data_IF_748102258911
#
_entry.id   IF_748102258911
#
_cell.length_a   1.000
_cell.length_b   1.000
_cell.length_c   1.000
_cell.angle_alpha   90.00
_cell.angle_beta   90.00
_cell.angle_gamma   90.00
#
_symmetry.space_group_name_H-M   'P 1'
#
loop_
_entity.id
_entity.type
_entity.pdbx_description
1 polymer ?
#
# COMPACT_ATOMS: atom_id res chain seq x y z
N UNK A 1 -9.69 33.69 31.62
CA UNK A 1 -9.56 32.64 30.62
C UNK A 1 -9.83 33.20 29.70
N UNK A 2 -8.72 33.03 28.66
CA UNK A 2 -9.24 33.71 27.08
C UNK A 2 -10.41 32.68 26.60
N UNK A 3 -11.25 32.86 25.67
CA UNK A 3 -12.39 32.07 25.08
C UNK A 3 -11.72 32.11 23.48
N UNK A 4 -11.98 30.95 23.16
CA UNK A 4 -11.85 30.61 21.22
C UNK A 4 -13.03 31.47 20.54
N UNK A 5 -13.32 31.99 19.78
CA UNK A 5 -13.51 32.45 18.83
C UNK A 5 -13.91 31.33 17.54
N UNK A 6 -14.78 30.83 17.57
CA UNK A 6 -15.50 29.97 16.69
C UNK A 6 -16.40 30.57 15.78
N UNK A 7 -16.65 31.92 15.44
CA UNK A 7 -17.81 32.05 14.86
C UNK A 7 -17.48 33.61 14.17
N UNK A 8 -16.83 34.09 14.20
CA UNK A 8 -16.00 35.59 13.55
C UNK A 8 -15.48 35.62 12.39
N UNK A 9 -14.75 34.34 12.55
CA UNK A 9 -14.09 34.57 10.96
C UNK A 9 -13.62 32.66 10.52
N UNK A 10 -13.71 32.45 9.21
CA UNK A 10 -13.78 30.85 9.26
C UNK A 10 -13.04 30.73 7.79
N UNK A 11 -11.88 29.97 7.62
CA UNK A 11 -11.40 29.70 6.19
C UNK A 11 -12.60 28.55 5.54
N UNK A 12 -12.51 29.31 3.90
CA UNK A 12 -13.89 28.74 3.23
C UNK A 12 -13.26 28.01 1.93
N UNK A 13 -12.17 28.02 1.73
CA UNK A 13 -11.07 28.00 0.40
C UNK A 13 -10.08 27.13 0.81
N UNK A 14 -9.03 28.06 1.94
CA UNK A 14 -7.74 27.70 2.03
C UNK A 14 -7.62 26.36 3.16
N UNK A 15 -8.18 25.34 2.69
CA UNK A 15 -8.44 24.63 3.75
C UNK A 15 -8.48 22.90 2.51
N UNK A 16 -7.84 21.91 3.52
CA UNK A 16 -8.42 20.31 2.92
C UNK A 16 -8.46 19.45 4.08
N UNK A 17 -9.40 18.53 3.86
CA UNK A 17 -9.63 17.41 4.90
C UNK A 17 -7.72 17.06 5.29
N UNK A 18 -7.82 16.36 6.54
CA UNK A 18 -6.58 15.43 6.79
C UNK A 18 -6.08 14.17 6.20
N UNK A 19 -7.49 13.61 5.95
CA UNK A 19 -7.56 12.14 5.18
C UNK A 19 -7.35 12.55 3.57
N UNK A 20 -6.71 11.76 2.99
CA UNK A 20 -6.53 11.73 1.92
C UNK A 20 -6.32 10.41 0.81
N UNK A 21 -5.99 9.10 1.98
CA UNK A 21 -5.78 7.95 1.41
C UNK A 21 -7.06 7.15 1.39
N UNK A 22 -7.36 5.88 1.19
CA UNK A 22 -8.16 4.70 0.93
C UNK A 22 -7.54 3.76 1.57
N UNK A 23 -7.06 2.74 2.46
CA UNK A 23 -6.11 1.50 2.06
C UNK A 23 -7.06 0.73 2.40
N UNK A 24 -6.85 -0.23 1.10
CA UNK A 24 -7.49 -1.87 1.50
C UNK A 24 -6.62 -2.33 1.59
N UNK A 25 -7.21 -3.75 2.74
CA UNK A 25 -6.37 -4.62 3.25
C UNK A 25 -7.22 -6.27 3.26
N UNK A 26 -6.64 -7.23 3.91
CA UNK A 26 -7.30 -8.42 3.76
C UNK A 26 -6.48 -8.66 5.59
N UNK A 27 -7.39 -9.27 5.93
CA UNK A 27 -6.82 -9.91 7.67
C UNK A 27 -6.09 -11.04 7.67
N UNK A 28 -6.30 -12.23 6.57
CA UNK A 28 -5.31 -13.24 6.64
C UNK A 28 -5.93 -14.27 7.99
N UNK A 29 -7.44 -13.63 8.49
CA UNK A 29 -7.46 -14.37 9.46
C UNK A 29 -9.34 -14.38 9.75
N UNK A 30 -9.60 -15.63 10.38
CA UNK A 30 -11.33 -15.38 10.57
C UNK A 30 -11.97 -14.40 10.94
N UNK A 31 -13.11 -14.41 10.99
CA UNK A 31 -13.44 -12.99 11.57
C UNK A 31 -13.57 -12.87 13.29
N UNK A 32 -13.50 -13.45 14.19
CA UNK A 32 -13.09 -14.03 15.52
C UNK A 32 -11.86 -12.92 15.73
N UNK A 33 -10.63 -14.02 15.11
CA UNK A 33 -9.31 -13.40 15.14
C UNK A 33 -8.73 -12.15 14.78
N UNK A 34 -9.47 -11.58 13.63
CA UNK A 34 -9.75 -10.45 13.31
C UNK A 34 -10.36 -9.23 14.15
N UNK A 35 -11.45 -9.42 14.52
CA UNK A 35 -11.75 -8.41 16.30
C UNK A 35 -10.69 -8.29 16.84
N UNK A 36 -10.54 -9.58 17.42
CA UNK A 36 -9.51 -9.42 18.29
C UNK A 36 -8.32 -8.58 18.08
N UNK A 37 -7.77 -9.55 16.92
CA UNK A 37 -6.35 -8.33 16.63
C UNK A 37 -6.63 -7.05 16.40
N UNK A 38 -7.86 -6.25 15.83
CA UNK A 38 -7.69 -5.49 15.41
C UNK A 38 -8.35 -4.54 16.52
N UNK A 39 -9.23 -5.04 17.51
CA UNK A 39 -9.32 -4.01 18.72
C UNK A 39 -8.18 -4.72 19.69
N UNK A 40 -7.00 -5.14 19.57
CA UNK A 40 -6.00 -5.24 20.17
C UNK A 40 -5.10 -4.16 20.77
N UNK A 41 -4.21 -4.73 20.99
CA UNK A 41 -2.85 -3.50 21.52
C UNK A 41 -1.92 -3.29 20.14
N UNK A 42 -2.07 -3.72 19.38
CA UNK A 42 -1.13 -3.64 17.82
C UNK A 42 -1.25 -3.00 16.89
N UNK A 43 -2.62 -3.42 16.48
CA UNK A 43 -2.59 -2.92 15.29
C UNK A 43 -4.25 -2.52 15.27
N UNK A 44 -5.03 -1.89 14.02
CA UNK A 44 -6.12 -1.63 14.40
C UNK A 44 -6.67 -1.06 13.10
N UNK A 45 -8.29 -1.15 12.45
CA UNK A 45 -8.13 -0.32 11.55
C UNK A 45 -9.62 0.61 11.62
N UNK A 46 -10.16 1.43 10.34
CA UNK A 46 -11.14 2.10 10.75
C UNK A 46 -12.55 1.49 10.42
N UNK A 47 -12.44 0.42 9.41
CA UNK A 47 -13.73 -0.03 9.04
C UNK A 47 -13.47 -2.16 9.01
N UNK A 48 -14.27 -2.73 9.59
CA UNK A 48 -13.73 -4.35 9.62
C UNK A 48 -15.11 -4.84 8.43
N UNK A 49 -14.80 -5.46 7.30
CA UNK A 49 -15.90 -6.16 6.80
C UNK A 49 -15.31 -7.63 6.68
N UNK A 50 -16.71 -8.18 6.94
CA UNK A 50 -16.66 -10.08 7.27
C UNK A 50 -17.19 -10.31 6.11
N UNK A 51 -16.51 -11.76 5.74
CA UNK A 51 -17.65 -12.42 5.24
C UNK A 51 -18.55 -13.46 5.89
N UNK A 52 -19.63 -12.92 5.40
CA UNK A 52 -21.21 -13.43 6.28
C UNK A 52 -21.45 -14.95 5.96
N UNK A 53 -20.51 -15.54 5.18
CA UNK A 53 -20.17 -17.25 5.26
C UNK A 53 -19.45 -17.61 6.29
N UNK A 54 -18.87 -16.74 7.08
CA UNK A 54 -17.61 -17.44 7.62
C UNK A 54 -18.31 -18.02 8.59
N UNK A 55 -17.76 -18.76 9.21
CA UNK A 55 -17.76 -19.77 10.85
C UNK A 55 -18.43 -19.10 11.64
N UNK A 56 -16.76 -18.28 12.15
CA UNK A 56 -16.58 -17.64 13.56
C UNK A 56 -17.79 -16.20 12.84
N UNK A 57 -17.87 -15.42 12.00
CA UNK A 57 -18.97 -14.58 12.06
C UNK A 57 -20.47 -15.20 12.41
N UNK A 58 -21.03 -16.34 11.67
CA UNK A 58 -21.73 -16.99 12.04
C UNK A 58 -22.27 -17.01 13.86
N UNK A 59 -20.95 -18.20 14.27
CA UNK A 59 -21.06 -17.94 15.58
C UNK A 59 -21.05 -17.10 17.21
N UNK A 60 -20.20 -15.70 16.36
CA UNK A 60 -20.59 -14.70 17.35
C UNK A 60 -22.10 -14.04 17.16
N UNK A 61 -23.14 -14.71 16.11
CA UNK A 61 -24.49 -14.58 16.26
C UNK A 61 -24.86 -13.61 14.81
N UNK A 62 -24.16 -12.77 14.23
CA UNK A 62 -24.50 -12.45 13.46
C UNK A 62 -25.08 -12.98 12.00
N UNK A 63 -25.84 -12.74 10.97
CA UNK A 63 -26.85 -13.23 9.90
C UNK A 63 -26.91 -12.52 8.87
N UNK A 64 -27.17 -11.23 8.95
CA UNK A 64 -26.79 -10.29 7.65
C UNK A 64 -25.77 -9.46 7.77
N UNK A 65 -24.74 -8.98 5.81
CA UNK A 65 -23.78 -8.49 5.97
C UNK A 65 -23.98 -7.28 7.12
N UNK A 66 -22.69 -7.16 7.59
CA UNK A 66 -22.66 -5.71 8.68
C UNK A 66 -21.46 -5.28 8.57
N UNK A 67 -21.03 -4.19 8.31
CA UNK A 67 -19.62 -3.40 8.29
C UNK A 67 -19.19 -2.75 9.74
N UNK A 68 -18.25 -3.34 10.56
CA UNK A 68 -18.15 -2.74 11.56
C UNK A 68 -16.68 -1.53 11.45
N UNK A 69 -17.82 -0.17 12.37
CA UNK A 69 -16.77 0.31 12.48
C UNK A 69 -15.46 0.42 13.86
N UNK A 70 -14.63 0.73 13.47
CA UNK A 70 -13.54 -0.06 14.91
C UNK A 70 -12.87 0.78 15.62
N UNK A 71 -12.42 2.58 14.91
CA UNK A 71 -11.58 3.25 14.81
C UNK A 71 -12.42 4.47 14.01
N UNK A 72 -12.71 5.82 14.55
CA UNK A 72 -13.30 6.81 14.38
C UNK A 72 -12.73 7.64 13.60
N UNK A 73 -13.01 7.99 12.35
CA UNK A 73 -11.78 8.29 11.29
C UNK A 73 -11.52 10.24 10.73
N UNK A 74 -11.82 10.65 11.99
CA UNK A 74 -11.35 11.41 13.16
C UNK A 74 -10.16 11.18 14.36
N UNK A 75 -9.69 9.94 14.48
CA UNK A 75 -8.69 9.38 14.64
C UNK A 75 -7.68 8.88 14.02
N UNK A 76 -6.65 7.96 14.86
CA UNK A 76 -5.55 7.62 13.86
C UNK A 76 -5.59 5.92 13.61
N UNK A 77 -6.48 5.26 13.22
CA UNK A 77 -6.24 3.65 13.38
C UNK A 77 -4.46 3.20 12.81
N UNK A 78 -4.05 2.14 13.48
CA UNK A 78 -2.60 2.05 13.11
C UNK A 78 -2.94 0.28 11.97
N UNK A 79 -3.01 0.31 10.54
CA UNK A 79 -3.21 -0.50 9.97
C UNK A 79 -1.60 -0.53 9.03
N UNK A 80 -1.58 0.47 8.81
CA UNK A 80 -0.65 0.67 7.46
C UNK A 80 0.99 0.51 7.60
N UNK A 81 1.22 0.93 9.08
CA UNK A 81 2.87 1.13 9.46
C UNK A 81 3.64 1.90 8.56
N UNK A 82 4.84 1.12 8.34
CA UNK A 82 6.17 1.82 7.60
C UNK A 82 6.04 1.69 6.40
N UNK A 83 5.26 2.83 5.63
CA UNK A 83 4.45 3.30 4.38
C UNK A 83 4.47 4.70 4.08
N UNK A 84 4.52 4.44 2.12
CA UNK A 84 4.62 5.99 1.52
C UNK A 84 4.13 5.50 0.07
N UNK A 85 3.27 6.78 -0.03
CA UNK A 85 2.43 7.20 -1.23
C UNK A 85 2.94 7.99 -1.73
N UNK A 86 3.07 8.59 -3.06
CA UNK A 86 2.51 10.24 -3.42
C UNK A 86 3.40 10.90 -2.77
N UNK A 87 4.78 10.46 -2.10
CA UNK A 87 5.43 11.48 -1.41
C UNK A 87 5.19 11.63 -0.52
N UNK A 88 4.04 10.79 0.59
CA UNK A 88 3.83 10.92 1.99
C UNK A 88 4.64 10.07 2.40
N UNK A 89 4.95 9.99 3.54
CA UNK A 89 5.45 8.89 4.54
C UNK A 89 4.09 8.47 5.67
N UNK A 90 4.22 7.45 6.50
CA UNK A 90 3.31 7.54 7.86
C UNK A 90 1.87 7.23 7.68
N UNK A 91 1.50 6.70 6.70
CA UNK A 91 0.39 6.85 5.65
C UNK A 91 -0.88 6.89 6.78
N UNK A 92 -0.83 5.93 8.18
CA UNK A 92 -1.98 6.07 8.49
C UNK A 92 -2.03 7.94 8.85
N UNK A 93 -1.78 8.36 9.28
CA UNK A 93 -1.63 10.04 9.55
C UNK A 93 -2.68 10.09 8.85
N UNK A 94 -2.83 10.01 7.89
CA UNK A 94 -3.83 10.72 6.45
C UNK A 94 -4.47 9.32 5.67
N UNK A 95 -4.90 8.49 5.88
CA UNK A 95 -5.92 7.31 5.46
C UNK A 95 -6.68 6.83 6.74
N UNK A 96 -7.99 6.55 5.75
CA UNK A 96 -8.60 5.86 6.29
C UNK A 96 -8.45 4.22 5.73
N UNK A 97 -8.30 3.11 6.85
CA UNK A 97 -8.17 1.34 6.68
C UNK A 97 -9.30 0.87 6.71
N UNK A 98 -9.48 0.30 5.35
CA UNK A 98 -10.88 -1.01 5.54
C UNK A 98 -9.90 -2.48 5.11
N UNK A 99 -10.18 -2.74 6.69
CA UNK A 99 -9.59 -4.44 6.38
C UNK A 99 -11.00 -5.40 6.13
N UNK A 100 -10.59 -6.60 5.62
CA UNK A 100 -11.57 -7.19 4.71
C UNK A 100 -11.64 -8.83 5.17
N UNK A 101 -12.30 -9.17 5.49
CA UNK A 101 -11.92 -10.96 6.29
C UNK A 101 -11.91 -11.81 4.90
N UNK A 102 -10.54 -12.48 4.86
CA UNK A 102 -10.29 -13.26 4.09
C UNK A 102 -8.96 -14.08 4.22
N UNK A 103 -9.08 -15.46 3.80
CA UNK A 103 -8.21 -16.08 4.66
C UNK A 103 -7.03 -16.50 3.93
N UNK A 104 -6.56 -15.55 3.36
CA UNK A 104 -5.60 -15.38 2.60
C UNK A 104 -4.22 -16.20 3.36
N UNK A 105 -3.29 -16.68 2.63
CA UNK A 105 -1.66 -17.65 3.32
C UNK A 105 -0.75 -16.86 2.36
N UNK A 106 0.61 -17.08 2.44
CA UNK A 106 1.43 -16.95 1.95
C UNK A 106 2.67 -16.53 3.03
N UNK A 107 4.20 -17.22 2.72
CA UNK A 107 5.58 -16.37 3.69
C UNK A 107 5.69 -15.27 3.40
N UNK A 108 4.77 -14.18 4.27
CA UNK A 108 5.38 -13.02 4.67
C UNK A 108 4.85 -12.55 5.87
N UNK A 109 4.22 -13.31 6.94
CA UNK A 109 4.22 -12.93 8.35
C UNK A 109 4.50 -13.91 9.54
N UNK A 110 5.91 -14.64 9.31
CA UNK A 110 6.52 -15.44 10.15
C UNK A 110 8.09 -15.57 9.55
N UNK A 111 9.10 -14.36 9.26
CA UNK A 111 10.24 -14.37 8.97
C UNK A 111 10.57 -13.62 9.85
N UNK A 112 11.47 -14.21 10.79
CA UNK A 112 12.23 -13.42 11.65
C UNK A 112 12.79 -12.10 11.45
N UNK A 113 11.86 -10.57 11.15
CA UNK A 113 12.61 -9.59 10.83
C UNK A 113 12.03 -8.51 12.66
N UNK A 114 13.69 -9.24 13.54
CA UNK A 114 14.19 -8.84 14.35
C UNK A 114 13.19 -7.28 14.72
N UNK A 115 12.40 -7.17 15.85
CA UNK A 115 11.93 -6.21 16.29
C UNK A 115 13.12 -4.59 16.46
N UNK A 116 14.38 -4.87 16.08
CA UNK A 116 15.34 -3.90 16.11
C UNK A 116 15.46 -2.60 15.50
N UNK A 117 14.81 -2.63 14.01
CA UNK A 117 14.52 -1.38 13.19
C UNK A 117 13.35 -0.51 13.73
N UNK A 118 12.21 -1.21 13.98
CA UNK A 118 11.02 -0.15 14.30
C UNK A 118 11.58 0.62 16.01
N UNK A 119 12.31 0.57 16.71
CA UNK A 119 12.34 1.00 17.96
C UNK A 119 13.57 2.21 17.70
N UNK A 120 14.24 1.85 16.23
CA UNK A 120 15.62 3.20 15.99
C UNK A 120 14.72 4.28 15.17
N UNK A 121 14.08 3.55 14.45
CA UNK A 121 13.00 5.40 13.32
C UNK A 121 12.31 5.97 14.46
N UNK A 122 11.40 5.70 15.59
CA UNK A 122 10.64 6.57 16.21
C UNK A 122 11.52 6.80 17.66
N UNK A 123 13.14 6.38 17.68
CA UNK A 123 14.31 7.12 18.87
C UNK A 123 14.79 8.35 18.51
N UNK A 124 14.09 9.19 17.03
CA UNK A 124 14.77 10.71 16.75
C UNK A 124 13.60 11.37 17.24
N UNK A 125 13.71 11.31 18.70
CA UNK A 125 12.93 12.67 19.56
C UNK A 125 13.78 12.79 20.58
N UNK A 126 15.24 12.14 21.00
CA UNK A 126 15.70 12.16 21.87
C UNK A 126 17.38 12.67 21.33
N UNK A 127 17.35 14.17 21.53
CA UNK A 127 18.55 15.19 21.25
C UNK A 127 19.86 14.22 20.97
N UNK A 128 20.36 14.09 19.91
CA UNK A 128 21.61 14.27 19.69
C UNK A 128 22.25 15.61 19.15
N UNK A 129 21.97 16.45 19.49
CA UNK A 129 23.30 17.68 19.37
C UNK A 129 24.85 17.11 19.29
N UNK A 130 24.95 16.83 18.27
CA UNK A 130 26.54 16.96 18.25
C UNK A 130 27.36 18.25 17.67
N UNK A 131 28.29 18.72 18.58
CA UNK A 131 29.08 19.89 18.86
C UNK A 131 29.02 20.86 17.60
N UNK A 132 29.57 20.20 16.60
CA UNK A 132 30.48 20.92 15.18
C UNK A 132 29.51 21.09 13.73
N UNK A 133 28.38 22.14 14.13
CA UNK A 133 27.12 22.12 12.97
C UNK A 133 27.58 22.02 11.71
N UNK A 134 27.50 21.06 10.93
CA UNK A 134 27.21 20.56 10.15
C UNK A 134 26.01 19.75 8.90
N UNK A 135 25.29 20.53 8.39
CA UNK A 135 24.18 19.74 7.89
C UNK A 135 24.62 19.05 6.66
N UNK A 136 24.48 17.40 6.83
CA UNK A 136 23.97 16.64 5.60
C UNK A 136 23.03 16.74 4.68
N UNK A 137 23.09 17.32 3.33
CA UNK A 137 22.92 16.97 2.07
C UNK A 137 22.08 15.73 1.57
N UNK A 138 21.12 14.87 1.21
CA UNK A 138 21.07 13.50 1.06
C UNK A 138 21.14 13.69 -0.09
N UNK A 139 22.10 13.71 -1.04
CA UNK A 139 22.11 13.17 -2.68
C UNK A 139 21.84 11.47 -2.57
N UNK A 140 21.03 11.27 -3.70
CA UNK A 140 20.37 10.50 -4.46
C UNK A 140 21.56 9.63 -5.14
N UNK A 141 21.95 8.38 -4.51
CA UNK A 141 22.04 7.51 -5.61
C UNK A 141 23.18 7.63 -6.25
N UNK A 142 24.90 7.75 -5.30
CA UNK A 142 25.89 7.36 -6.20
C UNK A 142 26.92 7.27 -5.16
N UNK A 143 27.44 5.92 -5.10
CA UNK A 143 28.79 5.11 -4.43
C UNK A 143 29.07 4.54 -5.35
N UNK A 144 30.43 4.86 -5.72
CA UNK A 144 31.19 4.29 -6.57
C UNK A 144 32.04 3.05 -5.84
N UNK A 145 32.44 2.16 -6.51
CA UNK A 145 33.34 1.23 -5.68
C UNK A 145 34.56 1.42 -5.24
N UNK A 146 35.36 1.20 -4.11
CA UNK A 146 36.68 1.32 -3.61
C UNK A 146 36.60 2.50 -2.19
N UNK A 147 36.47 1.83 -1.25
CA UNK A 147 37.08 1.79 0.34
C UNK A 147 37.64 0.67 1.13
N UNK A 148 38.58 0.20 1.27
CA UNK A 148 38.90 -0.53 2.20
C UNK A 148 38.70 -0.42 3.35
N UNK A 149 38.17 -0.92 4.10
CA UNK A 149 38.10 -0.70 5.59
C UNK A 149 38.84 -2.15 5.87
N UNK A 150 39.49 -2.48 6.92
CA UNK A 150 40.31 -3.77 7.30
C UNK A 150 39.48 -4.40 8.50
N UNK A 151 38.88 -4.99 8.29
CA UNK A 151 37.78 -5.46 9.54
C UNK A 151 37.89 -6.98 9.47
N UNK A 152 37.73 -7.71 10.70
CA UNK A 152 37.99 -9.50 10.70
C UNK A 152 36.79 -10.04 9.93
N UNK A 153 36.82 -11.32 9.01
CA UNK A 153 36.71 -12.09 8.44
C UNK A 153 35.14 -12.96 9.17
N UNK A 154 34.29 -12.34 9.34
CA UNK A 154 33.45 -13.71 9.66
C UNK A 154 32.68 -14.14 8.29
N UNK A 155 32.84 -15.57 8.41
CA UNK A 155 32.53 -16.00 7.36
C UNK A 155 30.81 -16.30 7.27
N UNK A 156 31.10 -15.65 6.52
CA UNK A 156 28.98 -15.58 6.19
C UNK A 156 29.23 -16.82 5.42
N UNK A 157 28.51 -17.98 5.58
CA UNK A 157 27.55 -19.08 4.80
C UNK A 157 26.66 -18.29 4.08
N UNK A 158 27.00 -18.62 2.59
CA UNK A 158 26.02 -17.70 1.73
C UNK A 158 24.37 -18.98 1.84
N UNK A 159 23.60 -18.63 2.86
CA UNK A 159 22.83 -19.08 2.83
C UNK A 159 21.75 -18.87 1.28
N UNK A 160 21.82 -20.13 0.53
CA UNK A 160 21.02 -19.88 -0.78
C UNK A 160 19.80 -18.54 -0.96
N UNK A 161 19.82 -17.58 -1.61
CA UNK A 161 18.66 -16.91 -1.75
C UNK A 161 17.36 -17.96 -2.58
N UNK A 162 16.82 -18.50 -1.73
CA UNK A 162 15.62 -19.45 -2.15
C UNK A 162 14.60 -18.43 -2.84
N UNK A 163 14.58 -18.66 -4.38
CA UNK A 163 13.57 -17.95 -5.32
C UNK A 163 12.45 -17.84 -4.61
N UNK A 164 11.69 -16.61 -4.68
CA UNK A 164 10.38 -16.21 -4.58
C UNK A 164 9.40 -17.05 -5.53
N UNK A 165 9.16 -18.10 -5.09
CA UNK A 165 7.85 -18.92 -5.97
C UNK A 165 7.02 -18.15 -5.83
N UNK A 166 5.87 -17.92 -6.50
CA UNK A 166 4.45 -17.39 -6.33
C UNK A 166 3.74 -18.09 -5.88
N UNK A 167 3.74 -19.46 -5.89
CA UNK A 167 3.77 -20.89 -5.44
C UNK A 167 3.32 -20.97 -4.51
N UNK A 168 3.52 -19.93 -3.19
CA UNK A 168 3.41 -20.05 -1.76
C UNK A 168 2.33 -18.79 -1.60
N UNK A 169 1.67 -18.52 -2.39
CA UNK A 169 0.48 -16.96 -1.64
C UNK A 169 -0.93 -17.58 -2.05
N UNK A 170 -1.55 -17.91 -1.48
CA UNK A 170 -3.15 -18.69 -1.93
C UNK A 170 -4.41 -17.26 -1.62
N UNK A 171 -4.75 -16.73 -2.53
CA UNK A 171 -5.89 -15.26 -2.20
C UNK A 171 -6.82 -16.22 -2.41
N UNK A 172 -7.32 -16.38 -1.72
CA UNK A 172 -9.31 -17.16 -1.84
C UNK A 172 -9.74 -15.45 -2.26
N UNK A 173 -10.75 -15.89 -3.14
CA UNK A 173 -11.90 -15.02 -3.80
C UNK A 173 -12.81 -14.64 -2.39
N UNK A 174 -13.35 -12.99 -2.50
CA UNK A 174 -13.54 -12.37 -2.05
C UNK A 174 -15.27 -12.95 -2.12
N UNK A 175 -15.79 -12.74 -1.23
CA UNK A 175 -17.26 -12.95 -1.38
C UNK A 175 -17.91 -12.05 -1.96
N UNK A 176 -19.18 -11.99 -3.28
CA UNK A 176 -19.69 -10.81 -3.76
C UNK A 176 -20.63 -10.01 -2.34
N UNK A 177 -21.24 -10.45 -1.79
CA UNK A 177 -21.84 -9.64 -0.75
C UNK A 177 -20.79 -8.68 0.25
N UNK A 178 -19.39 -9.09 0.16
CA UNK A 178 -18.26 -8.46 0.56
C UNK A 178 -17.73 -7.56 -0.14
N UNK A 179 -17.95 -7.49 -1.10
CA UNK A 179 -17.51 -6.76 -2.16
C UNK A 179 -18.71 -5.87 -2.72
N UNK A 180 -19.77 -6.03 -2.59
CA UNK A 180 -20.96 -5.03 -2.41
C UNK A 180 -20.58 -4.18 -1.41
N UNK A 181 -20.59 -4.53 -0.38
CA UNK A 181 -20.05 -3.74 1.24
C UNK A 181 -19.40 -3.16 1.21
N UNK A 182 -18.09 -3.10 0.71
CA UNK A 182 -16.43 -2.30 0.25
C UNK A 182 -16.87 -1.15 -0.59
N UNK A 183 -17.72 -1.78 -1.68
CA UNK A 183 -17.61 -0.48 -2.60
C UNK A 183 -19.09 0.11 -2.12
N UNK A 184 -20.17 0.13 -1.16
CA UNK A 184 -21.00 1.37 -0.63
C UNK A 184 -19.95 2.02 0.33
N UNK A 185 -19.44 1.41 1.06
CA UNK A 185 -18.31 1.79 1.97
C UNK A 185 -17.45 3.15 1.83
N UNK A 186 -17.24 2.33 0.37
CA UNK A 186 -15.96 3.36 -0.42
C UNK A 186 -16.55 4.38 -1.20
N UNK A 187 -17.62 4.41 -1.72
CA UNK A 187 -18.33 5.07 -2.09
C UNK A 187 -19.12 6.53 -0.78
N UNK A 188 -19.20 5.67 -0.07
CA UNK A 188 -19.27 6.61 1.33
C UNK A 188 -18.70 7.17 1.79
N UNK A 189 -16.83 6.66 2.01
CA UNK A 189 -15.77 8.28 2.70
C UNK A 189 -15.85 9.01 1.41
N UNK A 190 -15.42 8.52 0.35
CA UNK A 190 -15.33 8.92 -1.27
C UNK A 190 -15.91 10.47 -0.99
N UNK A 191 -17.51 10.37 -0.85
CA UNK A 191 -18.18 11.58 -0.66
C UNK A 191 -17.71 12.65 0.51
N UNK A 192 -17.55 11.90 1.50
CA UNK A 192 -17.02 12.53 2.85
C UNK A 192 -15.68 13.35 2.41
N UNK A 193 -14.75 12.67 1.88
CA UNK A 193 -13.71 12.94 1.64
C UNK A 193 -13.00 13.10 0.11
N UNK A 194 -13.68 14.50 -0.44
CA UNK A 194 -13.25 14.96 -1.63
C UNK A 194 -11.83 15.20 -2.13
N UNK A 195 -10.86 15.27 -1.56
CA UNK A 195 -9.89 15.35 -1.77
C UNK A 195 -8.66 13.80 -1.98
N UNK A 196 -9.78 13.14 -1.82
CA UNK A 196 -8.86 11.42 -2.33
C UNK A 196 -9.33 11.14 -2.97
N UNK A 197 -8.11 11.41 -4.20
CA UNK A 197 -8.57 10.93 -5.60
C UNK A 197 -8.50 9.93 -6.36
N UNK A 198 -8.80 9.32 -7.63
CA UNK A 198 -8.83 7.70 -7.54
C UNK A 198 -7.42 6.93 -7.70
N UNK A 199 -6.36 7.58 -7.81
CA UNK A 199 -5.01 7.28 -7.55
C UNK A 199 -4.96 6.95 -5.54
N UNK A 200 -5.59 7.50 -5.14
CA UNK A 200 -5.39 7.54 -3.75
C UNK A 200 -6.42 6.18 -2.93
N UNK A 201 -6.80 5.48 -3.85
CA UNK A 201 -7.76 4.29 -3.03
C UNK A 201 -6.16 3.13 -3.94
N UNK A 202 -5.79 2.50 -2.76
CA UNK A 202 -4.60 1.60 -2.47
C UNK A 202 -4.48 0.80 -2.04
N UNK A 203 -3.82 -0.39 -2.39
CA UNK A 203 -4.06 -1.63 -1.57
C UNK A 203 -2.53 -1.14 -0.42
N UNK A 204 -2.38 -2.22 0.62
CA UNK A 204 -1.66 -2.25 1.14
C UNK A 204 0.03 -2.70 0.85
N UNK A 205 -0.63 -3.54 -0.13
CA UNK A 205 1.00 -4.02 -1.10
C UNK A 205 1.70 -2.85 -1.91
N UNK A 206 0.94 -1.49 -2.15
CA UNK A 206 1.37 -0.10 -3.10
C UNK A 206 2.06 -0.04 -2.11
N UNK A 207 1.54 0.44 -0.86
CA UNK A 207 2.32 1.33 0.24
C UNK A 207 3.16 1.11 0.68
N UNK A 208 3.77 0.19 0.94
CA UNK A 208 4.56 -0.81 1.41
C UNK A 208 5.13 -2.60 1.26
N UNK A 209 6.00 -1.94 0.14
CA UNK A 209 6.45 -2.62 -1.08
C UNK A 209 7.30 -3.66 -0.63
N UNK A 210 6.87 -5.09 -0.94
CA UNK A 210 7.65 -5.94 -0.53
C UNK A 210 7.46 -6.29 0.82
N UNK A 211 6.64 -5.99 1.70
CA UNK A 211 6.60 -6.00 3.15
C UNK A 211 4.64 -6.89 3.41
N UNK A 212 4.24 -6.20 2.13
CA UNK A 212 2.78 -6.35 2.28
C UNK A 212 2.32 -7.24 0.93
N UNK A 213 1.20 -7.77 1.06
CA UNK A 213 0.72 -8.11 -0.43
C UNK A 213 -0.68 -8.36 -0.43
N UNK A 214 -1.00 -7.76 0.75
CA UNK A 214 -2.96 -7.74 0.84
C UNK A 214 -3.22 -5.93 0.24
N UNK A 215 -4.77 -5.94 -0.70
CA UNK A 215 -5.59 -6.77 -0.62
C UNK A 215 -5.29 -8.22 -1.54
N UNK A 216 -4.02 -8.50 -2.27
CA UNK A 216 -4.16 -9.27 -2.75
C UNK A 216 -4.63 -9.45 -4.67
N UNK A 217 -4.38 -10.70 -5.53
CA UNK A 217 -4.84 -10.50 -7.36
C UNK A 217 -5.93 -11.27 -6.91
N UNK A 218 -6.92 -11.32 -5.91
CA UNK A 218 -8.02 -11.91 -5.75
C UNK A 218 -9.27 -10.58 -5.50
N UNK A 219 -8.48 -8.96 -5.24
CA UNK A 219 -9.42 -8.23 -4.99
C UNK A 219 -9.85 -7.50 -6.35
N UNK A 220 -11.06 -7.04 -6.77
CA UNK A 220 -11.66 -6.92 -7.74
C UNK A 220 -11.53 -5.47 -8.14
N UNK A 221 -10.30 -4.95 -8.29
CA UNK A 221 -9.76 -3.59 -8.54
C UNK A 221 -10.44 -3.14 -9.23
N UNK A 222 -10.88 -3.62 -10.64
CA UNK A 222 -11.36 -3.23 -11.82
C UNK A 222 -12.77 -2.95 -11.62
N UNK A 223 -13.43 -4.19 -10.99
CA UNK A 223 -15.02 -4.15 -10.37
C UNK A 223 -15.16 -3.05 -9.46
N UNK A 224 -14.62 -2.46 -8.78
CA UNK A 224 -14.47 -1.03 -7.99
C UNK A 224 -14.25 0.21 -8.90
N UNK A 225 -13.43 0.00 -9.67
CA UNK A 225 -13.23 0.93 -10.42
C UNK A 225 -14.21 1.58 -11.93
N UNK A 226 -15.51 0.33 -12.27
CA UNK A 226 -16.20 -0.01 -12.53
C UNK A 226 -17.64 0.85 -11.64
N UNK A 227 -16.99 1.31 -10.54
CA UNK A 227 -18.24 1.68 -9.34
C UNK A 227 -17.94 2.84 -9.17
N UNK A 228 -17.00 3.63 -9.62
CA UNK A 228 -16.40 4.43 -9.21
C UNK A 228 -15.27 5.06 -8.07
N UNK A 229 -14.89 3.63 -8.04
CA UNK A 229 -13.66 3.64 -6.50
C UNK A 229 -12.49 2.82 -7.33
N UNK A 230 -11.41 4.00 -7.01
CA UNK A 230 -10.16 4.10 -7.80
C UNK A 230 -9.91 4.06 -9.08
N UNK A 231 -8.51 3.92 -9.28
CA UNK A 231 -7.89 4.40 -10.44
C UNK A 231 -8.17 3.05 -11.50
N UNK A 232 -8.25 3.04 -12.59
CA UNK A 232 -8.01 2.07 -13.41
C UNK A 232 -7.52 2.74 -14.87
N UNK A 233 -6.63 1.90 -15.67
CA UNK A 233 -6.10 2.36 -17.16
C UNK A 233 -7.53 2.11 -18.34
N UNK A 234 -7.28 2.98 -19.29
CA UNK A 234 -8.09 2.56 -20.75
C UNK A 234 -7.61 1.70 -21.37
N UNK A 235 -8.38 0.67 -22.22
CA UNK A 235 -7.65 -0.22 -22.53
C UNK A 235 -7.63 0.27 -24.22
N UNK A 236 -7.59 1.20 -24.63
CA UNK A 236 -7.18 1.84 -25.84
C UNK A 236 -5.65 2.24 -25.89
N UNK A 237 -5.36 3.04 -24.68
CA UNK A 237 -3.96 3.24 -24.41
C UNK A 237 -3.09 2.65 -23.67
N UNK A 238 -3.83 1.46 -22.83
CA UNK A 238 -3.56 0.20 -22.93
C UNK A 238 -2.71 -0.47 -23.84
N UNK A 239 -3.58 -0.57 -24.76
CA UNK A 239 -3.23 -1.48 -26.10
C UNK A 239 -2.11 -0.50 -27.28
N UNK A 240 -2.54 0.78 -26.88
CA UNK A 240 -1.46 1.59 -27.84
C UNK A 240 -0.04 1.77 -27.23
N UNK A 241 0.42 1.19 -25.93
CA UNK A 241 1.82 1.13 -25.09
C UNK A 241 1.95 -0.06 -25.92
N UNK A 242 1.18 -1.26 -25.47
CA UNK A 242 1.57 -2.69 -25.60
C UNK A 242 1.88 -2.54 -27.56
N UNK A 243 1.39 -2.01 -27.87
CA UNK A 243 1.96 -1.72 -29.57
C UNK A 243 3.32 -1.33 -29.98
N UNK A 244 3.48 -0.54 -28.77
CA UNK A 244 4.90 0.72 -28.94
C UNK A 244 6.04 -0.47 -28.29
N UNK A 245 5.48 -1.06 -27.02
CA UNK A 245 6.74 -1.82 -26.15
C UNK A 245 6.76 -2.98 -27.05
N UNK A 246 5.98 -3.56 -28.14
CA UNK A 246 6.39 -4.89 -28.53
C UNK A 246 7.57 -4.86 -29.25
N UNK A 247 7.89 -3.50 -29.49
CA UNK A 247 8.99 -3.49 -30.13
C UNK A 247 10.14 -3.67 -29.19
N UNK A 248 10.88 -3.47 -27.85
CA UNK A 248 11.47 -3.31 -27.22
C UNK A 248 10.53 -2.61 -26.10
N UNK A 249 11.50 -3.01 -24.44
CA UNK A 249 10.62 -2.17 -23.52
C UNK A 249 11.18 -1.46 -23.24
N UNK A 250 10.93 -0.40 -22.45
CA UNK A 250 11.31 1.17 -21.69
C UNK A 250 12.73 0.57 -21.03
N UNK A 251 13.18 1.40 -20.88
CA UNK A 251 14.48 1.89 -19.92
C UNK A 251 14.24 1.20 -18.22
N UNK A 252 15.04 0.98 -17.02
CA UNK A 252 14.33 0.81 -16.27
C UNK A 252 14.14 1.94 -15.85
N UNK A 253 14.88 2.76 -15.85
CA UNK A 253 15.18 4.51 -15.64
C UNK A 253 13.99 4.83 -15.44
N UNK A 254 13.15 4.83 -17.04
CA UNK A 254 12.04 5.22 -17.23
C UNK A 254 10.41 4.90 -16.38
N UNK A 255 10.58 3.29 -16.11
CA UNK A 255 9.52 2.61 -15.49
C UNK A 255 9.63 3.32 -13.89
N UNK A 256 10.63 3.20 -13.60
CA UNK A 256 10.59 3.49 -12.26
C UNK A 256 10.40 5.04 -12.17
N UNK A 257 11.01 6.23 -13.37
CA UNK A 257 10.10 7.55 -13.03
C UNK A 257 8.58 7.60 -13.33
N UNK A 258 8.02 6.90 -14.00
CA UNK A 258 6.47 6.35 -14.41
C UNK A 258 6.25 5.92 -12.93
N UNK A 259 6.44 4.78 -12.38
CA UNK A 259 6.12 4.63 -11.40
C UNK A 259 5.48 5.53 -10.12
N UNK A 260 6.94 6.34 -9.93
CA UNK A 260 7.35 7.18 -8.86
C UNK A 260 6.44 8.39 -9.18
N UNK A 261 6.17 9.03 -10.30
CA UNK A 261 5.24 9.77 -10.93
C UNK A 261 3.50 9.73 -10.29
N UNK A 262 3.58 8.08 -10.64
CA UNK A 262 2.23 7.64 -10.47
C UNK A 262 1.31 7.39 -8.64
N UNK A 263 2.94 7.04 -8.31
CA UNK A 263 2.81 6.85 -6.23
C UNK A 263 4.03 6.30 -5.43
N UNK A 264 4.51 5.41 -6.00
CA UNK A 264 5.46 4.47 -5.69
C UNK A 264 6.23 4.85 -5.24
N UNK A 265 6.54 4.64 -4.06
CA UNK A 265 7.99 4.64 -3.32
C UNK A 265 9.24 3.72 -4.36
N UNK A 266 9.87 4.24 -5.08
CA UNK A 266 11.17 3.18 -5.91
C UNK A 266 12.15 3.22 -4.61
N UNK A 267 12.61 3.60 -3.75
CA UNK A 267 13.68 3.77 -2.70
C UNK A 267 14.13 2.19 -2.81
N UNK A 268 13.46 1.36 -2.86
CA UNK A 268 13.67 -0.29 -3.01
C UNK A 268 13.71 -1.32 -4.03
N UNK A 269 13.79 -0.26 -4.95
CA UNK A 269 14.49 -0.55 -6.66
C UNK A 269 15.83 -0.53 -6.87
N UNK A 270 16.68 -0.36 -5.72
CA UNK A 270 18.36 -0.27 -6.08
C UNK A 270 18.62 -1.37 -5.66
N UNK A 271 17.78 -2.63 -5.38
CA UNK A 271 18.43 -4.06 -5.99
C UNK A 271 17.39 -5.00 -6.85
N UNK A 272 17.37 -6.00 -7.08
CA UNK A 272 16.54 -7.12 -8.34
C UNK A 272 15.89 -7.06 -7.50
N UNK A 273 16.05 -7.72 -6.61
CA UNK A 273 14.78 -8.32 -5.47
C UNK A 273 14.21 -7.22 -5.23
N UNK A 274 14.20 -6.00 -5.00
CA UNK A 274 13.20 -5.38 -4.54
C UNK A 274 12.68 -4.23 -6.02
N UNK A 275 13.65 -4.35 -7.15
CA UNK A 275 12.86 -3.95 -8.12
C UNK A 275 11.74 -4.77 -8.32
N UNK A 276 11.94 -6.01 -8.21
CA UNK A 276 11.02 -7.57 -8.55
C UNK A 276 9.94 -7.06 -7.19
N UNK A 277 10.22 -6.73 -6.48
CA UNK A 277 9.06 -6.20 -5.10
C UNK A 277 8.14 -5.51 -5.80
N UNK A 278 8.29 -4.35 -6.28
CA UNK A 278 7.98 -3.26 -6.80
C UNK A 278 6.99 -3.28 -7.96
N UNK A 279 7.39 -4.42 -9.04
CA UNK A 279 6.72 -4.64 -10.01
C UNK A 279 5.54 -5.66 -9.50
N UNK A 280 5.75 -6.53 -8.65
CA UNK A 280 4.88 -7.43 -7.98
C UNK A 280 3.53 -6.59 -7.70
N UNK A 281 3.97 -5.91 -6.83
CA UNK A 281 2.71 -5.05 -5.85
C UNK A 281 1.99 -4.23 -6.79
N UNK A 282 2.71 -3.20 -7.81
CA UNK A 282 1.64 -2.96 -9.00
C UNK A 282 0.86 -3.72 -9.75
N UNK A 283 1.11 -5.36 -10.32
CA UNK A 283 0.74 -6.72 -10.74
C UNK A 283 -0.33 -6.86 -10.11
N UNK A 284 -0.10 -6.88 -8.73
CA UNK A 284 -1.15 -7.64 -7.99
C UNK A 284 -2.73 -6.33 -7.73
N UNK A 285 -1.92 -5.35 -7.96
CA UNK A 285 -3.62 -4.07 -8.29
C UNK A 285 -3.76 -4.39 -9.69
N UNK A 286 -3.33 -3.76 -10.56
CA UNK A 286 -3.54 -3.60 -12.18
C UNK A 286 -3.44 -4.83 -13.01
N UNK A 287 -2.86 -6.20 -12.89
CA UNK A 287 -2.56 -7.16 -13.64
C UNK A 287 -2.91 -8.21 -12.93
N UNK A 288 -3.68 -8.67 -12.50
CA UNK A 288 -3.53 -9.97 -11.65
C UNK A 288 -3.69 -11.07 -11.70
N UNK A 289 -3.34 -11.24 -13.29
CA UNK A 289 -3.52 -12.63 -13.97
C UNK A 289 -2.26 -13.14 -13.64
N UNK A 290 -1.22 -12.16 -13.55
CA UNK A 290 0.27 -12.57 -13.60
C UNK A 290 0.75 -11.02 -12.93
N UNK A 291 1.27 -11.63 -11.48
CA UNK A 291 2.07 -10.88 -10.44
C UNK A 291 3.43 -11.48 -10.15
N UNK A 292 3.85 -11.91 -10.97
CA UNK A 292 5.22 -12.38 -10.92
C UNK A 292 6.56 -11.81 -10.58
N UNK A 293 5.98 -10.64 -10.86
CA UNK A 293 7.61 -9.47 -10.27
C UNK A 293 8.21 -9.21 -11.47
N UNK A 294 8.06 -9.81 -12.59
CA UNK A 294 8.79 -9.60 -13.90
C UNK A 294 8.01 -8.92 -14.77
N UNK A 295 9.08 -7.70 -15.03
CA UNK A 295 8.56 -6.53 -16.10
C UNK A 295 7.98 -7.44 -17.47
N UNK A 296 6.83 -6.94 -18.16
CA UNK A 296 6.47 -7.57 -19.41
C UNK A 296 5.94 -6.32 -19.78
N UNK A 297 5.71 -6.58 -21.24
CA UNK A 297 5.47 -5.59 -21.97
C UNK A 297 3.47 -5.42 -21.73
N UNK A 298 2.70 -5.81 -21.21
CA UNK A 298 1.31 -5.57 -20.72
C UNK A 298 2.03 -4.72 -19.46
N UNK A 299 2.29 -5.28 -18.25
CA UNK A 299 2.75 -4.44 -17.34
C UNK A 299 3.18 -3.03 -17.44
N UNK A 300 4.53 -2.76 -18.48
CA UNK A 300 4.87 -2.22 -19.01
C UNK A 300 3.95 -0.92 -19.81
N UNK A 301 3.11 -1.28 -20.89
CA UNK A 301 1.95 -0.44 -20.88
C UNK A 301 0.72 0.00 -20.28
N UNK A 302 0.79 -0.56 -18.83
CA UNK A 302 -0.29 -0.44 -17.81
C UNK A 302 0.05 0.58 -17.57
N UNK A 303 1.20 0.91 -16.84
CA UNK A 303 2.19 2.09 -16.20
C UNK A 303 1.84 3.22 -16.87
N UNK A 304 2.07 3.34 -18.05
CA UNK A 304 1.81 4.07 -18.61
C UNK A 304 0.63 4.53 -19.05
N UNK A 305 0.07 3.44 -19.58
CA UNK A 305 -1.24 3.96 -19.35
C UNK A 305 -1.99 4.54 -18.62
N UNK A 306 -1.68 4.59 -17.22
CA UNK A 306 -2.35 5.08 -16.04
C UNK A 306 -1.53 6.33 -15.71
N UNK A 307 -0.08 6.43 -15.92
CA UNK A 307 0.17 7.59 -15.25
C UNK A 307 -0.09 8.90 -16.81
N UNK A 308 -0.03 8.70 -18.11
CA UNK A 308 -1.30 9.36 -18.99
C UNK A 308 -2.37 9.74 -18.43
N UNK A 309 -3.31 9.05 -18.09
CA UNK A 309 -4.40 9.39 -17.68
C UNK A 309 -4.65 10.12 -16.67
N UNK A 310 -4.25 10.16 -15.67
CA UNK A 310 -4.00 10.19 -14.65
C UNK A 310 -3.46 11.77 -13.79
N UNK A 311 -2.14 11.93 -15.05
CA UNK A 311 -1.24 12.63 -14.62
C UNK A 311 -0.47 13.22 -16.12
N UNK A 312 -1.55 13.57 -16.94
CA UNK A 312 -1.17 14.12 -18.49
C UNK A 312 -0.22 15.37 -18.37
N UNK A 313 1.09 15.53 -19.06
CA UNK A 313 1.77 16.08 -19.32
C UNK A 313 0.90 17.40 -19.68
N UNK A 314 0.84 18.67 -18.87
CA UNK A 314 0.06 19.86 -19.59
C UNK A 314 0.76 20.70 -20.03
#
# INVERSE_FOLDING_TARGET
>A
MYQIDYNSYRSTKSFSRRVHFLIMHYTSLNFKESVMALTGERVSAHYLVPDPSEQTYIEAGFKDMRIFNLVDENERAWHAGVSSWAGRSNINDTSIGIEIVNLATGHSDSVEQTYVEVALKDARVLNLVNKDGCQLQTNVCSWAEGTHVSGTALQFETINLTTYNNEDFVFPPYSPTQIDAVKELALNILQRYPDIMPVDVVGHSDIAIGRKSDPGAAFPWKELYMAGIGAWYDDELKDHYQKQFSKGLPAKEDILAKLKCYGYDISVACTEIGYKDLIRAFQLHFRQENYDGILDVETAAIIYALVDKYFPSN
#
